data_IF_271225307701
#
_entry.id   IF_271225307701
#
_cell.length_a   1.000
_cell.length_b   1.000
_cell.length_c   1.000
_cell.angle_alpha   90.00
_cell.angle_beta   90.00
_cell.angle_gamma   90.00
#
_symmetry.space_group_name_H-M   'P 1'
#
loop_
_entity.id
_entity.type
_entity.pdbx_description
1 polymer ?
#
# COMPACT_ATOMS: atom_id res chain seq x y z
N UNK A 1 10.99 -13.82 25.52
CA UNK A 1 10.62 -14.70 24.73
C UNK A 1 11.83 -15.21 23.65
N UNK A 2 12.39 -16.35 23.18
CA UNK A 2 13.12 -16.63 21.86
C UNK A 2 12.22 -16.58 20.60
N UNK A 3 12.81 -16.04 19.66
CA UNK A 3 11.73 -15.61 18.37
C UNK A 3 12.21 -16.99 17.26
N UNK A 4 11.76 -17.59 17.45
CA UNK A 4 12.43 -19.38 16.07
C UNK A 4 11.23 -19.12 14.71
N UNK A 5 11.91 -19.36 13.18
CA UNK A 5 11.50 -19.20 12.51
C UNK A 5 10.34 -20.46 12.10
N UNK A 6 9.02 -20.42 11.72
CA UNK A 6 8.36 -21.80 11.21
C UNK A 6 7.80 -21.33 10.08
N UNK A 7 9.02 -21.95 8.55
CA UNK A 7 9.00 -21.77 7.28
C UNK A 7 8.03 -23.14 6.36
N UNK A 8 7.53 -23.55 7.40
CA UNK A 8 6.49 -24.98 7.19
C UNK A 8 4.97 -24.00 6.84
N UNK A 9 5.06 -23.35 8.17
CA UNK A 9 3.72 -22.77 8.02
C UNK A 9 3.55 -21.81 7.75
N UNK A 10 4.48 -21.03 7.13
CA UNK A 10 4.56 -19.38 6.49
C UNK A 10 2.99 -18.87 6.21
N UNK A 11 1.89 -19.48 5.25
CA UNK A 11 1.44 -19.10 4.46
C UNK A 11 0.05 -19.53 5.22
N UNK A 12 0.06 -20.54 6.91
CA UNK A 12 -0.87 -20.31 7.63
C UNK A 12 -1.72 -19.27 8.25
N UNK A 13 -2.90 -18.79 8.13
CA UNK A 13 -3.62 -17.93 8.67
C UNK A 13 -3.05 -17.57 9.77
N UNK A 14 -2.43 -16.77 10.40
CA UNK A 14 -2.29 -16.73 12.15
C UNK A 14 -2.86 -15.32 12.73
N UNK A 15 -2.84 -15.14 14.03
CA UNK A 15 -3.74 -14.23 14.51
C UNK A 15 -3.07 -12.84 14.77
N UNK A 16 -3.78 -11.60 14.46
CA UNK A 16 -3.50 -10.55 14.43
C UNK A 16 -2.50 -10.30 16.12
N UNK A 17 -1.34 -9.08 15.94
CA UNK A 17 -1.45 -8.55 17.11
C UNK A 17 -2.18 -7.70 17.99
N UNK A 18 -2.14 -7.47 19.45
CA UNK A 18 -3.40 -6.20 19.85
C UNK A 18 -2.94 -4.96 19.49
N UNK A 19 -2.18 -4.56 18.75
CA UNK A 19 -2.10 -2.99 17.73
C UNK A 19 -2.71 -3.41 16.68
N UNK A 20 -2.76 -4.32 15.69
CA UNK A 20 -3.01 -4.74 14.49
C UNK A 20 -4.46 -4.61 14.84
N UNK A 21 -4.82 -5.65 15.67
CA UNK A 21 -6.69 -5.86 16.65
C UNK A 21 -7.31 -4.18 16.26
N UNK A 22 -6.56 -3.71 17.51
CA UNK A 22 -7.09 -2.50 17.69
C UNK A 22 -6.86 -1.60 16.48
N UNK A 23 -6.37 -1.30 15.08
CA UNK A 23 -6.20 -0.74 13.83
C UNK A 23 -7.36 -1.62 13.58
N UNK A 24 -7.50 -2.72 12.96
CA UNK A 24 -8.72 -3.22 12.01
C UNK A 24 -9.98 -2.70 12.64
N UNK A 25 -9.83 -2.56 14.32
CA UNK A 25 -11.23 -2.23 14.40
C UNK A 25 -11.59 -0.88 14.55
N UNK A 26 -10.68 0.14 15.03
CA UNK A 26 -10.80 1.20 14.79
C UNK A 26 -10.89 1.89 13.61
N UNK A 27 -11.48 1.14 12.63
CA UNK A 27 -11.48 1.25 11.13
C UNK A 27 -12.58 1.83 10.90
N UNK A 28 -13.33 0.77 12.26
CA UNK A 28 -15.12 1.09 11.22
C UNK A 28 -15.71 2.23 12.59
N UNK A 29 -16.91 2.51 12.59
CA UNK A 29 -17.58 3.69 13.41
C UNK A 29 -17.87 2.96 14.39
N UNK A 30 -17.69 1.87 15.13
CA UNK A 30 -18.26 0.90 16.08
C UNK A 30 -17.45 1.94 17.66
N UNK A 31 -16.79 3.16 17.42
CA UNK A 31 -16.47 3.69 18.58
C UNK A 31 -16.28 5.17 18.02
N UNK A 32 -16.27 6.06 19.16
CA UNK A 32 -15.65 7.57 19.23
C UNK A 32 -14.15 7.83 18.78
N UNK A 33 -14.03 8.45 17.24
CA UNK A 33 -13.13 8.74 16.78
C UNK A 33 -12.51 7.61 16.03
N UNK A 34 -13.41 6.54 15.89
CA UNK A 34 -12.92 5.44 15.13
C UNK A 34 -13.61 5.97 13.54
N UNK A 35 -13.75 5.06 12.60
CA UNK A 35 -13.54 5.55 11.26
C UNK A 35 -12.77 5.72 10.38
N UNK A 36 -11.06 5.53 10.92
CA UNK A 36 -9.94 5.96 10.17
C UNK A 36 -9.17 4.98 10.14
N UNK A 37 -8.77 4.55 8.96
CA UNK A 37 -7.65 3.39 9.10
C UNK A 37 -5.82 3.75 9.29
N UNK A 38 -5.45 2.88 10.04
CA UNK A 38 -3.94 3.57 10.00
C UNK A 38 -3.24 3.27 8.80
N UNK A 39 -3.04 4.58 8.27
CA UNK A 39 -2.90 4.71 6.72
C UNK A 39 -1.86 5.85 6.80
N UNK A 40 -0.52 5.63 5.96
CA UNK A 40 0.38 6.12 6.05
C UNK A 40 0.20 6.43 4.42
N UNK A 41 1.28 8.04 4.49
CA UNK A 41 0.99 8.70 2.24
C UNK A 41 2.51 9.65 2.96
N UNK A 42 3.22 9.38 1.87
CA UNK A 42 4.37 9.95 1.70
C UNK A 42 4.72 9.95 -0.04
N UNK A 43 4.90 11.28 -0.17
CA UNK A 43 5.71 11.88 -1.98
C UNK A 43 6.88 12.24 -1.58
N UNK A 44 7.65 11.75 -2.68
CA UNK A 44 9.00 11.80 -2.94
C UNK A 44 9.33 11.96 -4.29
N UNK A 45 10.00 13.45 -4.42
CA UNK A 45 10.20 14.32 -5.56
C UNK A 45 12.26 14.00 -5.86
N UNK A 46 11.88 13.29 -7.71
CA UNK A 46 13.35 12.60 -8.25
C UNK A 46 13.14 13.78 -9.56
N UNK A 47 14.24 13.95 -9.46
CA UNK A 47 14.41 14.28 -10.85
C UNK A 47 14.38 14.00 -12.47
N UNK A 48 14.55 12.60 -12.17
CA UNK A 48 14.43 11.56 -13.34
C UNK A 48 13.99 10.25 -12.36
N UNK A 49 12.66 9.55 -12.65
CA UNK A 49 12.26 8.60 -12.45
C UNK A 49 11.78 7.50 -13.27
N UNK A 50 12.60 6.64 -13.73
CA UNK A 50 12.42 5.26 -14.59
C UNK A 50 10.96 4.48 -13.88
N UNK A 51 9.78 4.48 -14.38
CA UNK A 51 8.89 3.62 -14.09
C UNK A 51 9.02 2.13 -14.11
N UNK A 52 9.43 1.64 -15.37
CA UNK A 52 9.58 0.32 -15.67
C UNK A 52 10.75 -0.33 -14.52
N UNK A 53 11.61 0.96 -13.96
CA UNK A 53 12.69 0.40 -12.61
C UNK A 53 11.79 0.32 -11.27
N UNK A 54 10.80 1.52 -11.33
CA UNK A 54 10.12 1.41 -10.35
C UNK A 54 9.21 0.45 -9.77
N UNK A 55 8.75 -0.13 -11.07
CA UNK A 55 7.91 -0.98 -10.67
C UNK A 55 8.47 -2.47 -10.90
N UNK A 56 9.66 -2.90 -11.51
CA UNK A 56 10.55 -4.00 -11.49
C UNK A 56 11.11 -3.98 -9.59
N UNK A 57 11.16 -2.86 -8.96
CA UNK A 57 11.91 -3.03 -7.58
C UNK A 57 11.28 -3.40 -7.14
N UNK A 58 9.75 -2.59 -7.00
CA UNK A 58 8.69 -2.95 -6.38
C UNK A 58 8.07 -4.10 -6.60
N UNK A 59 7.95 -4.99 -7.53
CA UNK A 59 8.13 -6.37 -7.65
C UNK A 59 8.86 -7.13 -6.14
N UNK A 60 10.12 -6.67 -6.59
CA UNK A 60 11.11 -7.61 -5.65
C UNK A 60 10.80 -7.41 -4.26
N UNK A 61 10.23 -6.13 -4.02
CA UNK A 61 10.27 -6.10 -2.36
C UNK A 61 8.83 -6.83 -2.34
N UNK A 62 8.11 -7.22 -3.12
CA UNK A 62 6.83 -8.03 -2.76
C UNK A 62 7.32 -8.69 -2.89
N UNK A 63 8.26 -9.37 -3.33
CA UNK A 63 8.85 -10.89 -3.52
C UNK A 63 9.49 -11.29 -2.62
N UNK A 64 10.30 -10.48 -1.59
CA UNK A 64 10.87 -10.88 -0.52
C UNK A 64 9.83 -10.71 0.60
N UNK A 65 9.59 -9.82 0.56
CA UNK A 65 8.76 -9.88 2.38
C UNK A 65 7.27 -10.19 2.20
N UNK A 66 7.21 -10.50 3.09
CA UNK A 66 5.76 -11.70 3.52
C UNK A 66 4.17 -10.65 3.52
N UNK A 67 4.97 -9.40 4.70
CA UNK A 67 3.69 -8.68 4.88
C UNK A 67 3.58 -8.05 4.09
N UNK A 68 4.17 -7.68 2.58
CA UNK A 68 3.93 -6.95 1.34
C UNK A 68 2.97 -8.22 1.12
N UNK A 69 3.00 -9.03 1.17
CA UNK A 69 2.14 -10.06 0.46
C UNK A 69 0.43 -10.66 1.48
N UNK A 70 0.81 -9.81 2.58
CA UNK A 70 -0.28 -10.27 3.47
C UNK A 70 -1.89 -10.01 3.40
N UNK A 71 -2.95 -10.49 3.67
CA UNK A 71 -4.09 -9.95 3.82
C UNK A 71 -4.71 -9.64 5.51
N UNK A 72 -5.30 -9.25 5.62
CA UNK A 72 -5.77 -9.35 7.17
C UNK A 72 -7.75 -9.30 7.29
N UNK A 73 -7.73 -10.56 7.80
CA UNK A 73 -9.26 -11.10 8.07
C UNK A 73 -10.19 -10.03 8.86
N UNK A 74 -11.38 -10.11 8.65
CA UNK A 74 -12.54 -9.59 9.93
C UNK A 74 -12.32 -10.20 10.91
N UNK A 75 -11.96 -11.46 11.12
CA UNK A 75 -11.76 -12.64 12.27
C UNK A 75 -10.55 -12.00 13.33
N UNK A 76 -10.04 -11.71 12.82
CA UNK A 76 -8.68 -10.82 13.71
C UNK A 76 -7.52 -11.46 13.45
N UNK A 77 -7.80 -12.65 12.34
CA UNK A 77 -6.12 -13.54 12.07
C UNK A 77 -5.40 -12.37 10.54
N UNK A 78 -4.47 -12.76 10.14
CA UNK A 78 -4.08 -12.17 9.11
C UNK A 78 -3.20 -13.65 8.19
N UNK A 79 -3.14 -13.20 6.75
CA UNK A 79 -2.14 -14.59 6.44
C UNK A 79 -1.45 -13.94 5.37
N UNK A 80 -0.12 -14.82 5.05
CA UNK A 80 0.70 -14.48 3.76
C UNK A 80 0.24 -15.09 2.91
N UNK A 81 -0.20 -14.21 1.57
CA UNK A 81 -0.18 -15.34 0.00
C UNK A 81 0.95 -15.60 -0.28
N UNK A 82 0.77 -17.22 -0.68
CA UNK A 82 1.52 -17.59 -0.60
C UNK A 82 2.53 -16.95 -2.34
N UNK A 83 1.15 -16.64 -3.38
CA UNK A 83 1.83 -15.84 -4.72
C UNK A 83 0.48 -14.96 -4.45
N UNK A 84 0.96 -13.99 -5.64
CA UNK A 84 0.18 -12.74 -5.64
C UNK A 84 0.17 -12.16 -7.51
N UNK A 85 -0.77 -11.71 -8.09
CA UNK A 85 -0.66 -11.08 -9.25
C UNK A 85 0.73 -9.64 -9.05
N UNK A 86 0.95 -10.27 -10.80
CA UNK A 86 2.03 -8.83 -10.93
C UNK A 86 1.41 -7.16 -10.00
N UNK A 87 2.27 -6.87 -9.45
CA UNK A 87 2.26 -5.51 -9.13
C UNK A 87 2.30 -4.50 -10.35
N UNK A 88 1.63 -3.25 -10.22
CA UNK A 88 2.41 -2.73 -11.67
C UNK A 88 2.21 -1.01 -10.50
N UNK A 89 3.47 -0.32 -10.74
CA UNK A 89 3.09 0.93 -10.26
C UNK A 89 2.29 1.99 -11.24
N UNK A 90 1.11 2.56 -10.46
CA UNK A 90 0.57 3.36 -11.84
C UNK A 90 1.27 4.94 -11.57
N UNK A 91 1.28 4.91 -13.82
CA UNK A 91 1.48 6.03 -13.62
C UNK A 91 0.89 7.24 -14.75
N UNK A 92 1.10 8.57 -14.72
CA UNK A 92 0.58 9.71 -15.27
C UNK A 92 1.87 10.19 -15.63
N UNK A 93 2.25 10.08 -17.31
CA UNK A 93 2.62 11.11 -17.82
C UNK A 93 2.02 12.69 -18.28
N UNK A 94 2.30 13.46 -17.59
CA UNK A 94 1.69 15.05 -17.43
C UNK A 94 2.47 15.94 -18.32
N UNK A 95 3.57 15.57 -18.77
CA UNK A 95 4.85 16.53 -19.16
C UNK A 95 3.97 17.45 -20.83
N UNK A 96 3.06 16.63 -21.20
CA UNK A 96 1.95 17.72 -22.57
C UNK A 96 1.54 18.51 -21.93
N UNK A 97 0.87 18.64 -20.67
CA UNK A 97 -0.14 19.49 -19.92
C UNK A 97 0.91 21.11 -19.64
N UNK A 98 -0.15 21.90 -19.63
CA UNK A 98 0.38 22.94 -19.33
C UNK A 98 0.58 22.86 -17.42
N UNK A 99 1.51 24.17 -17.17
CA UNK A 99 1.94 23.42 -15.75
C UNK A 99 0.68 23.77 -14.83
N UNK A 100 -0.17 24.63 -15.11
CA UNK A 100 -1.28 24.48 -14.14
C UNK A 100 -1.91 23.38 -13.82
N UNK A 101 -2.37 23.09 -15.19
CA UNK A 101 -3.03 21.69 -15.21
C UNK A 101 -2.73 20.44 -14.93
N UNK A 102 -1.23 20.27 -15.16
CA UNK A 102 -0.32 19.15 -14.17
C UNK A 102 -0.26 19.02 -13.10
N UNK A 103 0.20 20.55 -12.02
CA UNK A 103 -0.26 20.46 -10.95
C UNK A 103 -1.45 19.80 -10.08
N UNK A 104 -2.59 20.15 -10.48
CA UNK A 104 -3.98 20.06 -10.89
C UNK A 104 -4.42 18.00 -10.61
N UNK A 105 -3.20 18.22 -11.60
CA UNK A 105 -3.81 16.19 -12.03
C UNK A 105 -2.86 15.57 -11.01
N UNK A 106 -1.50 16.76 -10.23
CA UNK A 106 -0.77 15.72 -8.87
C UNK A 106 -1.57 15.90 -7.34
N UNK A 107 -2.44 17.21 -7.85
CA UNK A 107 -3.26 17.59 -6.40
C UNK A 107 -4.49 15.97 -6.79
N UNK A 108 -5.15 16.24 -7.44
CA UNK A 108 -6.16 14.94 -7.42
C UNK A 108 -5.60 13.68 -6.96
N UNK A 109 -4.08 13.16 -7.80
CA UNK A 109 -3.78 11.97 -7.27
C UNK A 109 -3.28 12.22 -5.65
N UNK A 110 -2.66 13.18 -5.15
CA UNK A 110 -2.48 13.13 -3.70
C UNK A 110 -3.71 13.08 -2.71
N UNK A 111 -4.73 13.69 -3.59
CA UNK A 111 -6.43 13.36 -2.29
C UNK A 111 -6.28 12.07 -2.40
N UNK A 112 -6.42 11.47 -3.92
CA UNK A 112 -6.87 10.47 -3.98
C UNK A 112 -6.09 9.15 -2.93
N UNK A 113 -4.70 9.35 -3.08
CA UNK A 113 -3.84 7.96 -2.19
C UNK A 113 -4.04 8.44 -0.93
N UNK A 114 -4.02 10.16 0.00
CA UNK A 114 -4.11 9.86 0.93
C UNK A 114 -5.26 10.03 1.89
N UNK A 115 -6.71 9.95 0.93
CA UNK A 115 -7.99 9.11 1.45
C UNK A 115 -7.67 7.84 1.08
N UNK A 116 -6.91 7.30 0.71
CA UNK A 116 -7.13 5.28 -0.01
C UNK A 116 -7.67 4.66 1.82
N UNK A 117 -9.07 3.95 1.04
CA UNK A 117 -9.34 3.11 1.92
C UNK A 117 -9.37 1.94 1.40
N UNK A 118 -9.05 0.77 1.87
CA UNK A 118 -8.86 -0.36 0.93
C UNK A 118 -9.32 -1.43 1.87
N UNK A 119 -10.38 -2.25 1.05
CA UNK A 119 -10.77 -3.67 2.29
C UNK A 119 -9.20 -4.05 2.64
N UNK A 120 -9.36 -5.02 3.37
CA UNK A 120 -8.13 -5.37 4.14
C UNK A 120 -7.81 -6.84 3.86
N UNK A 121 -8.73 -7.36 3.22
CA UNK A 121 -8.96 -8.99 2.82
C UNK A 121 -8.41 -8.88 1.74
N UNK A 122 -8.13 -8.05 1.13
CA UNK A 122 -8.03 -7.75 -0.14
C UNK A 122 -6.30 -7.32 -0.40
N UNK A 123 -5.25 -7.97 -0.92
CA UNK A 123 -4.14 -7.76 -1.90
C UNK A 123 -4.29 -6.58 -2.99
N UNK A 124 -3.36 -5.71 -3.00
CA UNK A 124 -2.72 -5.34 -2.20
C UNK A 124 -3.01 -3.95 -0.73
N UNK A 125 -2.56 -4.00 0.15
CA UNK A 125 -2.75 -3.44 1.16
C UNK A 125 -2.53 -1.65 0.95
N UNK A 126 -1.36 -1.79 0.12
CA UNK A 126 -0.63 -0.39 -0.39
C UNK A 126 -0.94 -0.10 -1.97
N UNK A 127 -0.42 1.13 -2.00
CA UNK A 127 -0.04 1.55 -3.76
C UNK A 127 0.57 2.67 -3.85
N UNK A 128 1.32 2.23 -4.89
CA UNK A 128 2.14 3.14 -5.13
C UNK A 128 1.72 4.10 -6.97
N UNK A 129 2.27 5.05 -7.30
CA UNK A 129 1.87 6.15 -8.33
C UNK A 129 2.57 6.63 -8.84
N UNK A 130 3.57 7.15 -9.60
CA UNK A 130 4.46 8.01 -10.49
C UNK A 130 3.58 8.89 -11.17
N UNK A 131 3.61 10.09 -10.71
CA UNK A 131 3.26 11.04 -12.10
C UNK A 131 4.85 11.95 -12.21
N UNK A 132 4.94 11.94 -13.65
CA UNK A 132 5.78 12.55 -14.40
C UNK A 132 4.98 14.13 -14.95
N UNK A 133 5.94 15.52 -14.59
CA UNK A 133 5.59 16.49 -15.02
C UNK A 133 6.84 17.73 -16.08
N UNK A 134 6.53 18.29 -16.78
CA UNK A 134 7.26 18.87 -17.58
C UNK A 134 8.53 19.80 -16.41
N UNK A 135 8.15 19.62 -15.32
CA UNK A 135 9.40 20.22 -14.86
C UNK A 135 9.89 19.17 -13.71
N UNK A 136 8.65 18.39 -13.45
CA UNK A 136 10.23 16.93 -12.96
C UNK A 136 9.09 15.37 -12.85
#
# INVERSE_FOLDING_TARGET
>A
PTLRADPDNRHEPFPLTDIQAAYLIGRTDAYAYGGVGCHAYVELEYPDLDVDRVTASWRELVRRHDMLRAVIHHDGYQQVLADVPPFAVEADDLTALAPAAAEAEVERTRARLAAREAPTDRWPLFAAHVSRTAQR
#
